data_IF_716315728991
#
_entry.id   IF_716315728991
#
_cell.length_a   1.000
_cell.length_b   1.000
_cell.length_c   1.000
_cell.angle_alpha   90.00
_cell.angle_beta   90.00
_cell.angle_gamma   90.00
#
_symmetry.space_group_name_H-M   'P 1'
#
loop_
_entity.id
_entity.type
_entity.pdbx_description
1 polymer ?
#
# COMPACT_ATOMS: atom_id res chain seq x y z
N UNK A 1 -11.84 -13.55 10.38
CA UNK A 1 -10.46 -13.13 10.25
C UNK A 1 -10.11 -13.23 9.13
N UNK A 2 -9.10 -12.49 8.49
CA UNK A 2 -8.69 -12.37 7.24
C UNK A 2 -7.52 -13.98 7.71
N UNK A 3 -7.59 -14.83 6.37
CA UNK A 3 -6.73 -15.87 6.70
C UNK A 3 -5.37 -15.37 7.00
N UNK A 4 -4.73 -15.97 8.22
CA UNK A 4 -3.41 -16.27 8.35
C UNK A 4 -3.00 -17.84 8.30
N UNK A 5 -1.64 -17.84 8.31
CA UNK A 5 -1.39 -18.73 7.66
C UNK A 5 -1.28 -19.71 9.76
N UNK A 6 -1.42 -20.61 9.62
CA UNK A 6 -1.70 -21.84 10.67
C UNK A 6 -0.49 -21.59 11.57
N UNK A 7 0.57 -21.26 11.21
CA UNK A 7 1.68 -21.61 11.92
C UNK A 7 2.26 -20.20 12.83
N UNK A 8 1.20 -19.37 12.02
CA UNK A 8 1.45 -18.04 13.07
C UNK A 8 -0.21 -17.65 13.44
N UNK A 9 -0.95 -18.36 13.70
CA UNK A 9 -2.52 -18.22 14.03
C UNK A 9 -1.94 -17.89 15.81
N UNK A 10 -2.63 -16.99 16.29
CA UNK A 10 -2.47 -16.50 17.88
C UNK A 10 -1.15 -16.29 18.42
N UNK A 11 0.29 -15.98 17.11
CA UNK A 11 1.07 -15.71 17.83
C UNK A 11 1.90 -14.14 17.07
N UNK A 12 1.24 -13.41 16.13
CA UNK A 12 1.37 -12.13 15.73
C UNK A 12 -0.33 -11.80 15.30
N UNK A 13 -0.05 -10.53 15.46
CA UNK A 13 -1.58 -9.98 14.90
C UNK A 13 -1.60 -9.87 13.82
N UNK A 14 -2.72 -10.45 12.71
CA UNK A 14 -2.86 -9.82 11.19
C UNK A 14 -2.20 -8.81 10.60
N UNK A 15 -0.61 -8.17 9.83
CA UNK A 15 -0.90 -6.90 9.39
C UNK A 15 -1.87 -6.78 7.87
N UNK A 16 -2.95 -5.77 7.66
CA UNK A 16 -3.36 -5.50 6.48
C UNK A 16 -1.96 -4.98 5.30
N UNK A 17 -2.39 -5.27 4.27
CA UNK A 17 -1.25 -4.69 3.06
C UNK A 17 -2.59 -3.67 3.10
N UNK A 18 -1.37 -2.18 3.13
CA UNK A 18 -1.74 -0.79 2.31
C UNK A 18 -0.91 -0.02 1.80
N UNK A 19 -1.80 0.04 0.09
CA UNK A 19 -1.02 1.05 -0.77
C UNK A 19 -1.42 2.46 -0.69
N UNK A 20 -0.38 3.48 -1.08
CA UNK A 20 -0.95 4.90 -0.81
C UNK A 20 0.18 5.53 -2.06
N UNK A 21 -0.54 6.69 -2.53
CA UNK A 21 0.11 7.01 -3.68
C UNK A 21 0.82 8.52 -3.06
N UNK A 22 1.82 8.91 -3.79
CA UNK A 22 2.92 10.17 -3.23
C UNK A 22 3.18 11.18 -4.52
N UNK A 23 2.96 12.15 -3.98
CA UNK A 23 3.15 13.03 -5.14
C UNK A 23 4.95 13.54 -4.99
N UNK A 24 5.39 13.43 -6.36
CA UNK A 24 7.04 13.54 -6.41
C UNK A 24 6.89 14.62 -7.68
N UNK A 25 8.23 15.59 -6.85
CA UNK A 25 8.50 16.37 -7.92
C UNK A 25 9.78 15.80 -8.73
N UNK A 26 9.81 15.82 -10.02
CA UNK A 26 11.04 15.57 -11.24
C UNK A 26 12.45 16.58 -10.64
N UNK A 27 13.35 15.66 -11.32
CA UNK A 27 14.23 16.08 -11.11
C UNK A 27 14.21 17.35 -11.35
N UNK A 28 14.05 17.05 -12.92
CA UNK A 28 14.31 18.32 -14.10
C UNK A 28 13.18 18.89 -14.12
N UNK A 29 12.14 19.55 -12.79
CA UNK A 29 10.90 20.30 -13.20
C UNK A 29 11.29 22.24 -13.16
N UNK A 30 11.37 22.35 -14.23
CA UNK A 30 11.43 24.15 -14.88
C UNK A 30 11.25 24.89 -13.47
N UNK A 31 9.74 24.49 -12.63
CA UNK A 31 9.65 25.45 -11.83
C UNK A 31 9.40 24.50 -10.44
N UNK A 32 10.30 24.66 -9.67
CA UNK A 32 11.04 24.01 -8.46
C UNK A 32 9.43 24.86 -7.62
N UNK A 33 8.96 26.35 -7.30
CA UNK A 33 9.01 26.96 -6.31
C UNK A 33 7.66 26.39 -6.96
N UNK A 34 6.59 26.53 -7.77
CA UNK A 34 5.55 26.13 -8.41
C UNK A 34 5.13 25.00 -7.83
N UNK A 35 6.04 23.84 -8.47
CA UNK A 35 5.51 22.84 -8.42
C UNK A 35 5.63 22.32 -6.93
N UNK A 36 6.05 22.93 -5.66
CA UNK A 36 5.88 22.89 -4.15
C UNK A 36 5.01 23.30 -4.08
N UNK A 37 4.71 24.65 -3.86
CA UNK A 37 3.43 25.33 -3.96
C UNK A 37 1.67 24.52 -4.07
N UNK A 38 2.03 23.83 -5.34
CA UNK A 38 1.06 22.97 -5.48
C UNK A 38 1.25 22.10 -4.48
N UNK A 39 2.25 21.14 -4.70
CA UNK A 39 2.34 19.76 -3.53
C UNK A 39 1.75 20.11 -2.23
N UNK A 40 2.00 21.21 -1.72
CA UNK A 40 1.85 21.37 -0.45
C UNK A 40 -0.06 21.85 -0.26
N UNK A 41 -0.44 22.72 -1.82
CA UNK A 41 -1.81 22.79 -1.43
C UNK A 41 -2.94 21.61 -1.64
N UNK A 42 -2.64 20.63 -2.45
CA UNK A 42 -2.73 19.34 -2.71
C UNK A 42 -2.62 18.74 -0.94
N UNK A 43 -1.62 18.38 -0.62
CA UNK A 43 -1.41 17.90 0.50
C UNK A 43 -2.78 18.64 1.75
N UNK A 44 -3.15 19.47 1.74
CA UNK A 44 -3.87 20.05 2.83
C UNK A 44 -4.48 19.26 3.35
N UNK A 45 -4.87 19.24 4.59
CA UNK A 45 -5.94 18.91 5.60
C UNK A 45 -7.65 18.95 4.80
N UNK A 46 -7.66 20.19 4.27
CA UNK A 46 -8.74 20.65 3.27
C UNK A 46 -8.73 19.38 2.16
N UNK A 47 -7.92 19.91 1.17
CA UNK A 47 -7.93 19.12 0.10
C UNK A 47 -7.91 17.53 0.29
N UNK A 48 -7.25 16.68 1.37
CA UNK A 48 -7.25 15.40 1.67
C UNK A 48 -8.33 15.05 2.05
N UNK A 49 -9.15 15.69 3.19
CA UNK A 49 -10.40 15.46 3.18
C UNK A 49 -11.15 15.23 2.28
N UNK A 50 -11.46 16.41 1.21
CA UNK A 50 -12.47 16.60 0.23
C UNK A 50 -12.48 15.56 -0.70
N UNK A 51 -10.79 14.69 -0.88
CA UNK A 51 -10.56 13.58 -1.82
C UNK A 51 -11.02 12.82 -1.29
N UNK A 52 -10.70 11.87 0.09
CA UNK A 52 -11.58 11.31 0.34
C UNK A 52 -13.16 10.93 0.82
N UNK A 53 -13.60 12.01 0.80
CA UNK A 53 -15.04 12.29 0.51
C UNK A 53 -15.08 11.88 -0.61
N UNK A 54 -14.59 12.13 -1.53
CA UNK A 54 -14.90 11.60 -3.14
C UNK A 54 -14.70 10.33 -3.25
N UNK A 55 -14.60 9.14 -2.17
CA UNK A 55 -14.06 8.13 -2.23
C UNK A 55 -12.43 7.74 -2.34
N UNK A 56 -11.56 8.32 -2.26
CA UNK A 56 -10.28 7.90 -1.82
C UNK A 56 -10.35 7.60 -0.70
N UNK A 57 -9.03 6.36 -0.18
CA UNK A 57 -8.76 6.42 1.38
C UNK A 57 -8.21 8.25 1.85
N UNK A 58 -8.64 8.24 2.93
CA UNK A 58 -8.08 9.04 3.78
C UNK A 58 -6.59 9.08 4.19
N UNK A 59 -5.98 9.92 3.63
CA UNK A 59 -4.23 9.78 3.65
C UNK A 59 -3.59 10.51 5.29
N UNK A 60 -4.69 11.12 6.22
CA UNK A 60 -4.24 11.65 7.25
C UNK A 60 -5.23 11.16 8.41
N UNK A 61 -4.68 10.84 9.94
CA UNK A 61 -5.19 10.40 10.70
C UNK A 61 -6.81 11.84 11.36
N UNK A 62 -7.00 12.59 10.81
CA UNK A 62 -7.35 13.96 11.28
C UNK A 62 -8.46 14.24 10.60
N UNK A 63 -8.06 12.88 9.61
CA UNK A 63 -9.58 12.74 8.86
C UNK A 63 -10.30 11.92 9.43
N UNK A 64 -10.30 10.95 10.07
CA UNK A 64 -10.93 9.76 10.54
C UNK A 64 -10.96 10.32 11.90
N UNK A 65 -10.50 11.53 12.35
CA UNK A 65 -11.30 12.08 13.82
C UNK A 65 -12.62 13.20 13.39
N UNK A 66 -12.54 13.48 12.06
CA UNK A 66 -13.66 14.16 12.11
C UNK A 66 -14.74 14.03 11.87
N UNK A 67 -15.79 14.36 12.84
CA UNK A 67 -17.10 13.94 13.21
C UNK A 67 -17.81 14.23 11.91
N UNK A 68 -17.69 15.29 10.91
CA UNK A 68 -18.78 15.31 9.67
C UNK A 68 -18.13 14.03 9.00
N UNK A 69 -16.63 13.82 8.63
CA UNK A 69 -16.73 12.89 7.87
C UNK A 69 -16.74 11.21 8.08
N UNK A 70 -16.93 10.91 9.46
CA UNK A 70 -17.45 9.80 10.41
C UNK A 70 -18.59 9.25 10.05
N UNK A 71 -19.48 10.57 10.05
CA UNK A 71 -21.17 10.43 9.80
C UNK A 71 -21.29 9.79 8.78
N UNK A 72 -21.03 10.46 7.92
CA UNK A 72 -21.10 10.68 6.27
C UNK A 72 -20.08 8.85 5.80
N UNK A 73 -19.15 8.32 6.60
CA UNK A 73 -18.47 7.65 5.98
C UNK A 73 -18.35 6.36 7.13
N UNK A 74 -19.49 5.36 7.25
CA UNK A 74 -19.97 4.14 8.25
C UNK A 74 -18.79 3.09 8.19
N UNK A 75 -17.58 3.42 7.83
CA UNK A 75 -16.10 2.27 8.04
C UNK A 75 -14.98 2.88 8.01
N UNK A 76 -15.66 4.31 7.98
CA UNK A 76 -13.97 4.95 8.25
C UNK A 76 -13.02 4.71 10.10
N UNK A 77 -14.39 3.90 10.57
CA UNK A 77 -13.82 3.27 11.79
C UNK A 77 -12.89 2.21 12.21
N UNK A 78 -13.97 1.04 11.04
CA UNK A 78 -13.04 0.22 10.41
C UNK A 78 -11.75 0.06 9.60
N UNK A 79 -11.57 0.90 9.00
CA UNK A 79 -10.45 1.23 8.20
C UNK A 79 -9.67 1.78 8.43
N UNK A 80 -9.91 2.61 9.71
CA UNK A 80 -8.89 3.41 10.35
C UNK A 80 -7.75 2.27 11.32
N UNK A 81 -9.14 1.27 12.46
CA UNK A 81 -8.62 0.37 12.87
C UNK A 81 -7.58 -0.51 11.95
N UNK A 82 -7.80 -0.69 11.19
CA UNK A 82 -7.25 -1.36 9.87
C UNK A 82 -5.72 -0.99 9.85
N UNK A 83 -5.64 0.19 9.38
CA UNK A 83 -4.55 0.68 9.14
C UNK A 83 -3.67 0.69 10.19
N UNK A 84 -3.70 1.20 11.28
CA UNK A 84 -3.22 1.41 12.85
C UNK A 84 -2.29 0.06 13.05
N UNK A 85 -2.40 -1.16 11.89
CA UNK A 85 -1.49 -2.33 11.91
C UNK A 85 -0.96 -2.53 10.39
N UNK A 86 -1.55 -1.77 9.37
CA UNK A 86 -0.97 -2.00 7.96
C UNK A 86 0.03 -1.88 7.87
N UNK A 87 0.95 -2.58 6.84
CA UNK A 87 1.95 -2.53 6.24
C UNK A 87 1.84 -2.36 4.49
N UNK A 88 3.01 -1.95 4.00
CA UNK A 88 3.48 -2.20 2.92
C UNK A 88 3.66 -3.60 2.19
N UNK A 89 2.92 -3.82 0.79
CA UNK A 89 3.40 -5.09 0.78
C UNK A 89 4.62 -5.37 0.42
N UNK A 90 5.48 -4.76 0.40
CA UNK A 90 7.06 -5.08 -0.08
C UNK A 90 8.22 -3.68 0.55
N UNK A 91 8.74 -3.92 1.17
CA UNK A 91 9.66 -3.18 1.68
C UNK A 91 10.60 -2.26 0.46
N UNK A 92 10.99 -1.10 0.65
CA UNK A 92 11.66 -0.19 -0.16
C UNK A 92 13.28 -0.99 -0.57
N UNK A 93 13.32 -1.03 -1.80
CA UNK A 93 14.84 -1.39 -2.05
C UNK A 93 14.81 -0.91 -3.84
N UNK A 94 15.87 -0.58 -4.43
CA UNK A 94 16.10 -0.19 -5.90
C UNK A 94 15.22 -0.65 -6.72
N UNK A 95 15.08 -2.48 -6.63
CA UNK A 95 14.40 -3.70 -7.38
C UNK A 95 13.02 -3.55 -6.67
N UNK A 96 12.30 -3.23 -5.56
CA UNK A 96 11.05 -3.82 -5.47
C UNK A 96 10.07 -3.85 -5.99
N UNK A 97 10.06 -2.90 -7.51
CA UNK A 97 8.75 -2.89 -8.50
C UNK A 97 9.36 -4.24 -8.81
N UNK A 98 10.21 -4.40 -9.58
CA UNK A 98 10.81 -5.78 -10.21
C UNK A 98 10.29 -6.89 -9.89
N UNK A 99 10.53 -6.82 -8.06
CA UNK A 99 10.67 -7.51 -7.29
C UNK A 99 9.07 -8.72 -7.01
N UNK A 100 8.18 -7.02 -6.70
CA UNK A 100 6.17 -7.21 -6.92
C UNK A 100 6.41 -7.60 -8.77
N UNK A 101 6.76 -7.08 -9.75
CA UNK A 101 6.52 -7.81 -10.95
C UNK A 101 6.37 -9.16 -11.03
N UNK A 102 7.76 -9.62 -10.25
CA UNK A 102 8.12 -11.42 -10.34
C UNK A 102 6.99 -12.24 -9.83
N UNK A 103 6.99 -11.74 -8.37
CA UNK A 103 5.81 -12.31 -7.59
C UNK A 103 4.58 -12.58 -8.11
N UNK A 104 3.97 -11.03 -8.60
CA UNK A 104 2.45 -11.43 -8.74
C UNK A 104 2.51 -11.96 -10.34
N UNK A 105 3.52 -12.34 -11.40
CA UNK A 105 3.55 -13.46 -12.63
C UNK A 105 3.06 -14.76 -11.48
N UNK A 106 4.01 -15.09 -10.43
CA UNK A 106 4.28 -16.38 -10.21
C UNK A 106 2.96 -16.86 -9.07
N UNK A 107 2.34 -15.87 -8.22
CA UNK A 107 0.92 -16.02 -8.13
C UNK A 107 0.02 -16.47 -9.46
N UNK A 108 -0.20 -15.64 -10.50
CA UNK A 108 -1.13 -16.08 -11.40
C UNK A 108 -0.57 -17.06 -12.34
N UNK A 109 0.62 -17.55 -12.38
CA UNK A 109 0.41 -19.05 -12.89
C UNK A 109 -0.15 -20.60 -11.86
N UNK A 110 0.28 -19.56 -10.36
CA UNK A 110 -0.87 -20.80 -9.62
C UNK A 110 -1.97 -20.73 -9.44
N UNK A 111 -2.66 -19.29 -9.71
CA UNK A 111 -4.55 -19.00 -10.04
C UNK A 111 -4.82 -20.03 -11.45
N UNK A 112 -3.65 -19.64 -12.44
CA UNK A 112 -4.65 -20.72 -13.35
C UNK A 112 -4.02 -21.63 -13.68
N UNK A 113 -3.78 -22.36 -12.36
CA UNK A 113 -3.03 -23.95 -12.36
C UNK A 113 -1.71 -24.49 -13.60
N UNK A 114 -1.29 -23.32 -13.82
CA UNK A 114 0.00 -23.80 -14.67
C UNK A 114 1.66 -23.90 -13.83
N UNK A 115 1.06 -23.48 -12.67
CA UNK A 115 2.30 -23.86 -11.48
C UNK A 115 1.63 -24.35 -9.99
N UNK A 116 2.34 -25.45 -9.30
CA UNK A 116 1.97 -25.40 -8.04
C UNK A 116 1.84 -25.07 -7.26
N UNK A 117 1.38 -24.27 -6.20
CA UNK A 117 1.95 -23.03 -5.00
C UNK A 117 3.73 -23.47 -4.38
N UNK A 118 3.82 -24.48 -4.46
CA UNK A 118 5.22 -24.87 -4.15
C UNK A 118 6.50 -24.61 -5.04
N UNK A 119 5.95 -24.50 -6.34
CA UNK A 119 6.91 -24.16 -8.02
C UNK A 119 7.16 -22.82 -8.16
N UNK A 120 5.72 -22.57 -7.73
CA UNK A 120 5.83 -20.27 -7.75
C UNK A 120 6.78 -19.96 -6.52
N UNK A 121 6.30 -20.50 -5.13
CA UNK A 121 7.51 -19.89 -4.09
C UNK A 121 9.01 -20.13 -4.48
N UNK A 122 9.49 -21.47 -5.09
CA UNK A 122 10.59 -21.53 -5.48
C UNK A 122 11.21 -20.48 -6.63
N UNK A 123 10.23 -20.53 -7.34
CA UNK A 123 10.69 -19.25 -8.45
C UNK A 123 10.50 -18.10 -8.11
N UNK A 124 9.69 -18.22 -6.97
CA UNK A 124 10.18 -16.52 -6.48
C UNK A 124 11.30 -16.11 -5.77
N UNK A 125 11.85 -17.26 -5.23
CA UNK A 125 12.96 -17.44 -4.21
C UNK A 125 13.92 -17.26 -5.08
N UNK A 126 13.99 -17.82 -6.21
CA UNK A 126 15.54 -17.81 -7.24
C UNK A 126 15.14 -16.33 -7.53
N UNK A 127 14.42 -16.09 -7.93
CA UNK A 127 14.20 -15.17 -9.35
C UNK A 127 14.26 -13.57 -8.11
N UNK A 128 13.69 -13.43 -7.17
CA UNK A 128 13.10 -12.03 -6.40
C UNK A 128 14.90 -12.06 -5.17
N UNK A 129 15.42 -12.98 -4.78
CA UNK A 129 16.99 -13.02 -3.97
C UNK A 129 18.03 -12.35 -4.77
N UNK A 130 18.62 -12.06 -5.89
CA UNK A 130 19.44 -11.52 -6.53
C UNK A 130 19.02 -9.78 -6.18
N UNK A 131 18.03 -10.04 -6.41
CA UNK A 131 17.33 -8.24 -6.74
C UNK A 131 17.14 -7.46 -5.12
N UNK A 132 17.01 -8.14 -4.38
CA UNK A 132 17.07 -8.17 -2.94
C UNK A 132 18.68 -7.76 -2.35
N UNK A 133 19.62 -7.98 -2.89
CA UNK A 133 21.05 -7.23 -3.33
C UNK A 133 21.44 -6.63 -3.47
N UNK A 134 21.11 -6.29 -4.61
CA UNK A 134 21.16 -5.03 -5.77
C UNK A 134 21.18 -3.87 -5.20
#
# INVERSE_FOLDING_TARGET
EFPISQALKGKVPMASVVEFWAMCMPKPARDKELAWSFMRAMSSKQVTTGAARNGNGPVRMSTYQNAEFAKDQPLAAVEAKTLAGARVPLPAFPEAARAQTTFLEEVQLTVLGQKSPKEAVAAIAQRVAPLVKA
#
